data_IF_241404385888
#
_entry.id   IF_241404385888
#
_cell.length_a   1.000
_cell.length_b   1.000
_cell.length_c   1.000
_cell.angle_alpha   90.00
_cell.angle_beta   90.00
_cell.angle_gamma   90.00
#
_symmetry.space_group_name_H-M   'P 1'
#
loop_
_entity.id
_entity.type
_entity.pdbx_description
1 polymer ?
#
# COMPACT_ATOMS: atom_id res chain seq x y z
N UNK A 1 19.73 55.46 49.24
CA UNK A 1 19.22 55.84 48.01
C UNK A 1 20.87 55.76 47.42
N UNK A 2 19.96 54.27 46.48
CA UNK A 2 20.92 54.06 45.34
C UNK A 2 20.12 52.75 44.64
N UNK A 3 19.94 53.11 43.59
CA UNK A 3 19.05 51.95 42.57
C UNK A 3 19.92 51.29 42.09
N UNK A 4 18.97 50.44 42.11
CA UNK A 4 19.37 48.86 41.19
C UNK A 4 18.51 48.71 40.05
N UNK A 5 19.14 48.36 38.83
CA UNK A 5 18.21 48.80 37.98
C UNK A 5 17.60 47.29 37.61
N UNK A 6 16.38 47.39 36.68
CA UNK A 6 15.40 46.17 36.20
C UNK A 6 16.67 45.82 35.35
N UNK A 7 17.00 44.62 35.15
CA UNK A 7 17.82 43.53 34.18
C UNK A 7 16.48 43.06 33.35
N UNK A 8 16.98 42.82 32.47
CA UNK A 8 15.59 42.73 30.85
C UNK A 8 15.89 41.15 31.22
N UNK A 9 14.52 40.43 30.72
CA UNK A 9 14.49 39.58 30.52
C UNK A 9 14.60 39.25 29.20
N UNK A 10 16.04 38.25 28.67
CA UNK A 10 16.48 37.99 27.47
C UNK A 10 15.78 37.27 26.99
N UNK A 11 14.33 37.42 26.43
CA UNK A 11 13.64 36.40 25.43
C UNK A 11 14.02 35.64 24.46
N UNK A 12 15.16 34.62 24.75
CA UNK A 12 15.89 33.99 23.94
C UNK A 12 16.31 32.63 24.13
N UNK A 13 15.29 31.56 24.46
CA UNK A 13 15.33 30.19 24.48
C UNK A 13 13.63 29.73 24.51
N UNK A 14 13.50 28.82 23.48
CA UNK A 14 14.05 27.89 22.76
C UNK A 14 13.14 27.84 21.12
N UNK A 15 13.03 27.74 20.78
CA UNK A 15 12.91 27.32 19.45
C UNK A 15 12.87 25.80 19.53
N UNK A 16 11.81 25.24 20.37
CA UNK A 16 12.15 23.36 19.84
C UNK A 16 11.98 23.05 18.72
N UNK A 17 12.69 22.72 17.65
CA UNK A 17 12.47 21.93 16.66
C UNK A 17 11.78 20.53 16.96
N UNK A 18 10.43 21.39 16.92
CA UNK A 18 9.47 19.55 17.09
C UNK A 18 9.71 18.49 16.26
N UNK A 19 10.14 17.50 17.05
CA UNK A 19 10.96 16.21 16.71
C UNK A 19 10.15 15.76 15.53
N UNK A 20 9.44 15.69 15.82
CA UNK A 20 8.60 14.78 14.30
C UNK A 20 8.72 15.38 12.95
N UNK A 21 9.25 17.00 12.89
CA UNK A 21 9.91 17.62 11.24
C UNK A 21 10.72 17.45 10.97
N UNK A 22 12.03 16.41 11.50
CA UNK A 22 13.59 16.48 11.28
C UNK A 22 13.87 15.05 10.53
N UNK A 23 12.86 14.12 10.24
CA UNK A 23 13.13 12.54 9.50
C UNK A 23 13.54 13.43 8.00
N UNK A 24 14.54 13.23 7.00
CA UNK A 24 14.33 13.07 5.73
C UNK A 24 13.54 13.42 5.52
N UNK A 25 13.36 13.67 3.91
CA UNK A 25 11.73 13.45 3.22
C UNK A 25 11.60 11.98 3.12
N UNK A 26 9.98 11.48 4.04
CA UNK A 26 9.79 10.15 3.44
C UNK A 26 9.12 10.25 2.10
N UNK A 27 9.83 9.08 1.44
CA UNK A 27 9.62 8.78 0.41
C UNK A 27 8.53 8.51 0.34
N UNK A 28 7.73 8.59 -0.75
CA UNK A 28 6.03 8.49 -1.04
C UNK A 28 5.92 7.57 -1.90
N UNK A 29 5.44 6.26 -2.08
CA UNK A 29 5.36 5.31 -2.91
C UNK A 29 4.12 4.33 -2.94
N UNK A 30 3.97 4.08 -4.06
CA UNK A 30 2.91 3.68 -4.13
C UNK A 30 2.48 2.43 -5.05
N UNK A 31 1.81 1.49 -4.87
CA UNK A 31 1.72 0.20 -5.80
C UNK A 31 -0.01 0.12 -5.65
N UNK A 32 -0.16 0.49 -7.07
CA UNK A 32 -1.97 0.20 -6.94
C UNK A 32 -2.01 -0.76 -8.50
N UNK A 33 -3.07 -1.86 -7.91
CA UNK A 33 -3.49 -2.78 -8.93
C UNK A 33 -4.90 -3.05 -9.23
N UNK A 34 -5.46 -2.71 -10.00
CA UNK A 34 -7.00 -3.02 -11.06
C UNK A 34 -7.29 -4.21 -11.64
N UNK A 35 -7.74 -5.50 -11.27
CA UNK A 35 -8.33 -6.50 -12.39
C UNK A 35 -9.55 -6.65 -12.39
N UNK A 36 -9.91 -6.47 -13.85
CA UNK A 36 -10.75 -6.39 -14.31
C UNK A 36 -11.05 -7.57 -15.18
N UNK A 37 -10.48 -8.32 -15.86
CA UNK A 37 -10.74 -9.15 -16.76
C UNK A 37 -10.30 -10.42 -16.60
N UNK A 38 -11.54 -10.86 -15.40
CA UNK A 38 -11.25 -12.30 -14.63
C UNK A 38 -11.55 -13.31 -15.77
N UNK A 39 -10.71 -14.16 -16.02
CA UNK A 39 -11.05 -15.69 -17.11
C UNK A 39 -11.61 -16.93 -16.38
N UNK A 40 -11.77 -17.11 -15.09
CA UNK A 40 -12.19 -17.89 -14.58
C UNK A 40 -13.29 -17.61 -13.15
N UNK A 41 -13.33 -15.99 -13.58
CA UNK A 41 -14.86 -15.56 -12.51
C UNK A 41 -15.06 -14.41 -13.36
N UNK A 42 -16.68 -13.89 -12.75
CA UNK A 42 -17.08 -13.14 -13.29
C UNK A 42 -15.91 -11.64 -13.82
N UNK A 43 -16.08 -11.13 -14.95
CA UNK A 43 -15.37 -9.74 -14.92
C UNK A 43 -15.96 -8.91 -14.32
N UNK A 44 -15.14 -8.02 -13.67
CA UNK A 44 -15.67 -6.58 -12.39
C UNK A 44 -14.86 -5.47 -13.40
N UNK A 45 -15.85 -5.18 -14.79
CA UNK A 45 -15.49 -3.77 -15.21
C UNK A 45 -15.52 -2.71 -14.09
N UNK A 46 -14.32 -1.59 -14.65
CA UNK A 46 -14.18 -0.42 -13.50
C UNK A 46 -13.13 -0.82 -12.52
N UNK A 47 -12.50 -1.56 -11.84
CA UNK A 47 -11.44 -2.51 -11.53
C UNK A 47 -10.17 -1.38 -11.88
N UNK A 48 -9.97 -1.60 -13.35
CA UNK A 48 -8.71 -0.93 -13.99
C UNK A 48 -8.93 0.22 -13.98
N UNK A 49 -10.54 1.09 -14.20
CA UNK A 49 -10.63 3.02 -13.91
C UNK A 49 -10.52 3.05 -12.60
N UNK A 50 -11.23 2.24 -11.71
CA UNK A 50 -10.62 2.86 -10.23
C UNK A 50 -9.25 3.25 -9.56
N UNK A 51 -8.61 2.10 -10.02
CA UNK A 51 -6.69 1.97 -10.02
C UNK A 51 -6.32 2.83 -10.82
N UNK A 52 -6.89 3.23 -11.89
CA UNK A 52 -6.21 4.44 -12.58
C UNK A 52 -6.60 5.75 -12.00
N UNK A 53 -7.30 6.20 -11.99
CA UNK A 53 -7.98 7.38 -10.64
C UNK A 53 -7.57 7.43 -9.64
N UNK A 54 -7.02 6.58 -8.83
CA UNK A 54 -6.51 6.22 -7.87
C UNK A 54 -4.73 6.72 -7.80
N UNK A 55 -4.41 5.93 -8.88
CA UNK A 55 -3.21 6.09 -9.18
C UNK A 55 -2.86 7.77 -9.67
N UNK A 56 -3.67 8.30 -10.57
CA UNK A 56 -3.26 9.74 -10.82
C UNK A 56 -3.50 10.99 -9.77
N UNK A 57 -4.58 9.96 -8.60
CA UNK A 57 -4.66 10.92 -7.63
C UNK A 57 -3.98 11.26 -6.59
N UNK A 58 -2.98 9.97 -6.95
CA UNK A 58 -1.71 9.89 -5.79
C UNK A 58 -0.40 10.37 -6.33
N UNK A 59 -0.77 10.14 -7.99
CA UNK A 59 0.75 10.79 -8.96
C UNK A 59 0.51 12.58 -7.81
N UNK A 60 -0.58 13.27 -8.28
CA UNK A 60 -0.63 14.46 -7.74
C UNK A 60 -0.77 14.97 -6.34
N UNK A 61 -0.18 14.45 -5.85
CA UNK A 61 -0.27 14.15 -4.10
C UNK A 61 1.62 13.76 -3.91
N UNK A 62 2.43 13.83 -4.65
CA UNK A 62 3.91 13.60 -5.21
C UNK A 62 4.12 11.91 -4.61
N UNK A 63 3.34 10.91 -5.07
CA UNK A 63 3.56 9.31 -5.01
C UNK A 63 4.20 9.28 -6.23
N UNK A 64 5.57 8.42 -5.94
CA UNK A 64 6.42 7.49 -6.74
C UNK A 64 5.17 6.33 -7.14
N UNK A 65 4.10 6.30 -8.15
CA UNK A 65 3.33 5.11 -8.60
C UNK A 65 3.79 4.23 -9.48
N UNK A 66 3.70 3.06 -8.81
CA UNK A 66 3.89 1.78 -9.98
C UNK A 66 2.03 1.26 -10.04
N UNK A 67 1.52 1.17 -11.11
CA UNK A 67 0.58 1.29 -11.54
C UNK A 67 0.22 -0.03 -12.50
N UNK A 68 -0.82 -1.14 -11.95
CA UNK A 68 -0.15 -2.08 -12.82
C UNK A 68 -1.78 -2.94 -12.58
N UNK A 69 -1.97 -3.16 -14.00
CA UNK A 69 -3.77 -3.58 -14.47
C UNK A 69 -3.69 -5.10 -14.82
N UNK A 70 -4.46 -5.56 -14.49
CA UNK A 70 -4.81 -6.80 -14.92
C UNK A 70 -3.42 -8.22 -14.87
N UNK A 71 -3.16 -8.12 -13.26
CA UNK A 71 -2.45 -9.02 -12.96
C UNK A 71 -2.82 -10.33 -13.58
N UNK A 72 -2.02 -11.80 -14.14
CA UNK A 72 -2.37 -12.93 -14.44
C UNK A 72 -2.51 -13.79 -13.41
N UNK A 73 -1.32 -13.99 -12.78
CA UNK A 73 -1.26 -15.18 -12.38
C UNK A 73 -0.48 -14.39 -10.48
N UNK A 74 -0.64 -15.18 -9.81
CA UNK A 74 -0.20 -14.67 -8.63
C UNK A 74 1.33 -14.99 -8.53
N UNK A 75 2.04 -15.82 -9.45
CA UNK A 75 3.75 -15.63 -9.59
C UNK A 75 4.03 -13.98 -9.70
N UNK A 76 3.36 -13.45 -10.78
CA UNK A 76 3.96 -12.38 -11.61
C UNK A 76 3.37 -11.43 -10.64
N UNK A 77 2.53 -11.12 -9.94
CA UNK A 77 1.83 -10.37 -8.83
C UNK A 77 3.54 -10.46 -7.94
N UNK A 78 4.11 -11.22 -7.17
CA UNK A 78 4.77 -10.96 -6.20
C UNK A 78 6.12 -10.71 -6.80
N UNK A 79 6.44 -11.77 -7.87
CA UNK A 79 7.91 -11.55 -8.43
C UNK A 79 7.88 -10.17 -9.49
N UNK A 80 6.79 -9.98 -10.27
CA UNK A 80 7.74 -8.66 -11.31
C UNK A 80 6.90 -7.58 -10.32
N UNK A 81 5.71 -7.38 -9.59
CA UNK A 81 5.31 -6.19 -8.92
C UNK A 81 5.37 -5.92 -7.48
N UNK A 82 5.11 -7.02 -6.36
CA UNK A 82 5.26 -6.56 -4.87
C UNK A 82 6.59 -6.47 -4.27
N UNK A 83 7.30 -7.90 -4.94
CA UNK A 83 8.80 -8.06 -4.17
C UNK A 83 9.61 -6.24 -4.93
N UNK A 84 9.34 -6.23 -5.73
CA UNK A 84 10.12 -4.71 -6.63
C UNK A 84 9.77 -3.83 -5.91
N UNK A 85 8.21 -3.53 -5.89
CA UNK A 85 7.72 -2.57 -5.00
C UNK A 85 8.07 -2.67 -3.68
N UNK A 86 8.03 -3.62 -2.94
CA UNK A 86 8.98 -3.80 -1.66
C UNK A 86 10.44 -3.13 -1.13
N UNK A 87 11.28 -3.73 -2.12
CA UNK A 87 12.60 -3.46 -2.62
C UNK A 87 12.95 -1.85 -2.41
N UNK A 88 12.12 -1.19 -2.93
CA UNK A 88 11.72 0.54 -3.15
C UNK A 88 11.56 0.83 -1.77
N UNK A 89 11.29 -0.16 -1.06
CA UNK A 89 10.61 0.91 0.40
C UNK A 89 11.94 1.08 1.48
N UNK A 90 12.09 2.18 2.02
CA UNK A 90 12.89 2.74 2.52
C UNK A 90 12.81 2.93 4.27
N UNK A 91 13.15 2.28 4.86
CA UNK A 91 12.48 2.52 6.66
C UNK A 91 12.19 4.05 6.52
N UNK A 92 10.97 4.31 6.92
CA UNK A 92 10.43 5.62 7.41
C UNK A 92 9.05 5.56 6.56
N UNK A 93 9.16 5.63 5.35
CA UNK A 93 8.72 5.78 3.84
C UNK A 93 7.17 5.94 3.96
N UNK A 94 6.48 6.78 3.51
CA UNK A 94 4.97 6.68 3.25
C UNK A 94 4.60 5.96 2.26
N UNK A 95 3.88 4.93 2.63
CA UNK A 95 3.04 3.71 1.76
C UNK A 95 2.27 3.41 1.37
N UNK A 96 1.30 3.38 0.31
CA UNK A 96 -0.26 2.81 -0.44
C UNK A 96 0.37 1.78 -0.75
N UNK A 97 -0.54 0.68 -0.42
CA UNK A 97 -0.80 -0.36 -1.49
C UNK A 97 -2.45 -0.52 -1.40
N UNK A 98 -2.68 -0.36 -2.69
CA UNK A 98 -4.10 -0.73 -3.39
C UNK A 98 -4.49 -1.47 -4.53
N UNK A 99 -6.02 -2.17 -4.07
CA UNK A 99 -6.16 -3.48 -4.61
C UNK A 99 -7.53 -3.25 -5.37
N UNK A 100 -8.13 -3.35 -6.41
CA UNK A 100 -9.20 -3.18 -6.83
C UNK A 100 -9.66 -4.68 -7.75
N UNK A 101 -10.46 -5.21 -7.14
CA UNK A 101 -10.74 -6.92 -8.04
C UNK A 101 -11.47 -7.38 -7.38
N UNK A 102 -11.40 -8.96 -7.47
CA UNK A 102 -12.14 -10.41 -6.58
C UNK A 102 -10.97 -10.63 -5.65
N UNK A 103 -12.09 -10.87 -4.63
CA UNK A 103 -11.29 -11.24 -3.33
C UNK A 103 -12.34 -12.21 -2.84
N UNK A 104 -11.82 -12.95 -1.77
CA UNK A 104 -12.64 -14.08 -0.97
C UNK A 104 -12.24 -14.51 0.84
N UNK A 105 -12.33 -15.33 1.27
CA UNK A 105 -12.32 -15.20 2.70
C UNK A 105 -12.66 -16.49 2.99
N UNK A 106 -11.47 -17.51 3.38
CA UNK A 106 -11.58 -18.70 3.36
C UNK A 106 -10.38 -19.18 4.60
N UNK A 107 -11.41 -19.71 5.68
CA UNK A 107 -10.53 -19.94 7.03
C UNK A 107 -10.04 -18.63 7.82
N UNK A 108 -11.25 -17.46 7.74
CA UNK A 108 -10.19 -16.39 8.60
C UNK A 108 -9.53 -15.40 7.57
N UNK A 109 -9.10 -16.12 7.00
CA UNK A 109 -7.98 -15.43 6.26
C UNK A 109 -8.69 -14.47 4.70
N UNK A 110 -8.41 -13.53 4.22
CA UNK A 110 -8.85 -12.85 2.60
C UNK A 110 -7.63 -12.93 2.16
N UNK A 111 -8.18 -13.32 0.81
CA UNK A 111 -7.27 -13.22 -0.73
C UNK A 111 -7.71 -12.60 -1.12
N UNK A 112 -6.46 -12.10 -2.34
CA UNK A 112 -6.82 -11.58 -3.76
C UNK A 112 -6.70 -12.37 -4.63
N UNK A 113 -7.67 -11.95 -5.48
CA UNK A 113 -6.91 -13.40 -6.84
C UNK A 113 -7.00 -12.29 -8.08
N UNK A 114 -5.44 -13.15 -8.75
CA UNK A 114 -5.11 -12.98 -9.75
C UNK A 114 -6.62 -13.31 -11.31
N UNK A 115 -6.06 -12.97 -12.59
CA UNK A 115 -6.93 -13.00 -13.07
C UNK A 115 -7.36 -14.48 -13.94
N UNK A 116 -5.98 -15.17 -13.58
CA UNK A 116 -5.89 -16.68 -13.89
C UNK A 116 -5.82 -17.63 -12.72
N UNK A 117 -6.88 -18.71 -12.57
CA UNK A 117 -6.36 -19.65 -11.55
C UNK A 117 -7.23 -20.88 -11.91
N UNK A 118 -6.43 -21.77 -11.61
CA UNK A 118 -7.10 -23.38 -11.81
C UNK A 118 -8.58 -23.17 -11.74
N UNK A 119 -9.90 -24.01 -12.48
CA UNK A 119 -11.09 -23.62 -11.96
C UNK A 119 -11.91 -24.43 -10.56
N UNK A 120 -10.51 -25.38 -10.68
CA UNK A 120 -11.24 -26.34 -9.02
C UNK A 120 -9.77 -25.98 -8.26
N UNK A 121 -10.02 -25.25 -7.20
CA UNK A 121 -8.81 -25.11 -6.52
C UNK A 121 -9.40 -25.90 -5.13
N UNK A 122 -8.41 -26.92 -4.78
CA UNK A 122 -8.55 -27.91 -3.79
C UNK A 122 -8.19 -26.42 -2.40
N UNK A 123 -8.60 -27.22 -1.10
CA UNK A 123 -8.27 -26.32 -0.23
C UNK A 123 -7.01 -26.07 0.46
N UNK A 124 -6.39 -27.45 0.08
CA UNK A 124 -4.55 -26.90 0.66
C UNK A 124 -3.93 -26.36 -0.58
N UNK A 125 -4.51 -25.80 -1.53
CA UNK A 125 -4.21 -25.24 -2.57
C UNK A 125 -4.18 -23.47 -2.40
N UNK A 126 -4.95 -23.14 -1.73
CA UNK A 126 -5.74 -22.11 -1.88
C UNK A 126 -4.63 -21.19 -1.67
N UNK A 127 -3.75 -21.18 -0.62
CA UNK A 127 -2.76 -20.12 -0.03
C UNK A 127 -1.41 -20.54 -1.11
N UNK A 128 -1.06 -21.00 -2.01
CA UNK A 128 -0.04 -21.41 -2.80
C UNK A 128 -0.72 -20.50 -4.18
N UNK A 129 -2.63 -20.53 -4.14
CA UNK A 129 -2.77 -20.09 -5.67
C UNK A 129 -3.15 -18.46 -5.62
N UNK A 130 -3.72 -17.75 -4.56
CA UNK A 130 -4.31 -16.56 -4.37
C UNK A 130 -3.46 -15.99 -3.39
N UNK A 131 -3.51 -14.88 -3.48
CA UNK A 131 -2.61 -13.80 -2.23
C UNK A 131 -3.48 -13.31 -1.32
N UNK A 132 -2.48 -14.20 -0.08
CA UNK A 132 -2.79 -13.92 1.44
C UNK A 132 -2.61 -12.45 1.95
N UNK A 133 -3.54 -11.83 2.12
CA UNK A 133 -3.90 -10.39 2.41
C UNK A 133 -2.77 -10.50 3.68
N UNK A 134 -2.86 -11.05 5.01
CA UNK A 134 -2.39 -11.37 5.68
C UNK A 134 -0.38 -11.18 5.79
N UNK A 135 -0.15 -12.38 4.84
CA UNK A 135 0.99 -12.40 4.35
C UNK A 135 1.89 -11.16 3.40
N UNK A 136 0.60 -10.38 2.73
CA UNK A 136 1.12 -9.26 2.12
C UNK A 136 1.30 -8.01 3.02
N UNK A 137 0.37 -8.06 4.23
CA UNK A 137 0.30 -6.98 5.44
C UNK A 137 2.07 -7.30 6.04
N UNK A 138 2.02 -8.36 6.20
CA UNK A 138 3.12 -8.94 7.62
C UNK A 138 4.76 -8.26 6.45
N UNK A 139 4.91 -8.70 4.83
CA UNK A 139 6.02 -8.35 4.16
C UNK A 139 6.04 -6.88 4.01
N UNK A 140 4.97 -6.35 3.70
CA UNK A 140 5.03 -5.04 3.61
C UNK A 140 5.61 -3.71 4.75
N UNK A 141 4.91 -4.31 6.43
CA UNK A 141 5.06 -3.96 7.54
C UNK A 141 6.78 -4.15 7.73
N UNK A 142 7.45 -5.27 7.38
CA UNK A 142 8.76 -6.16 7.47
C UNK A 142 9.68 -4.72 7.47
N UNK A 143 9.12 -3.94 6.50
CA UNK A 143 9.98 -2.83 5.52
C UNK A 143 9.90 -1.61 6.33
N UNK A 144 9.40 -1.84 7.43
CA UNK A 144 8.91 -0.61 8.29
C UNK A 144 8.52 0.62 7.79
N UNK A 145 7.56 0.59 7.18
CA UNK A 145 7.11 2.29 6.01
C UNK A 145 6.98 2.85 8.17
N UNK A 146 7.14 4.33 7.54
CA UNK A 146 6.46 5.23 8.66
C UNK A 146 5.03 5.18 8.80
N UNK A 147 4.49 5.16 7.63
CA UNK A 147 3.12 5.07 7.37
C UNK A 147 2.21 4.10 6.46
N UNK A 148 1.75 3.03 6.42
CA UNK A 148 1.11 2.08 5.57
C UNK A 148 -0.28 2.32 5.43
N UNK A 149 -0.99 2.53 4.33
CA UNK A 149 -2.22 2.66 4.12
C UNK A 149 -2.28 1.51 2.76
N UNK A 150 -3.44 0.74 2.97
CA UNK A 150 -3.82 -0.75 2.64
C UNK A 150 -5.69 -0.51 2.06
N UNK A 151 -5.73 0.12 1.07
CA UNK A 151 -6.94 0.53 0.25
C UNK A 151 -7.71 -0.97 -0.72
N UNK A 152 -8.60 -2.06 -0.12
CA UNK A 152 -9.56 -2.77 -1.17
C UNK A 152 -10.79 -2.67 -1.00
N UNK A 153 -10.68 -2.27 -2.63
CA UNK A 153 -12.00 -1.92 -3.18
C UNK A 153 -12.77 -3.60 -4.10
N UNK A 154 -13.09 -4.63 -3.22
CA UNK A 154 -13.05 -5.93 -3.14
C UNK A 154 -14.70 -6.36 -3.62
N UNK A 155 -15.46 -7.26 -4.45
CA UNK A 155 -16.24 -7.70 -5.13
C UNK A 155 -15.85 -8.92 -4.40
N UNK A 156 -17.07 -10.05 -4.12
CA UNK A 156 -17.01 -11.15 -4.18
C UNK A 156 -16.89 -12.19 -5.75
N UNK A 157 -16.42 -13.19 -6.10
CA UNK A 157 -17.01 -14.01 -7.42
C UNK A 157 -17.88 -14.37 -7.25
N UNK A 158 -18.71 -13.98 -8.49
CA UNK A 158 -20.27 -14.29 -8.51
C UNK A 158 -20.45 -15.55 -9.68
#
# INVERSE_FOLDING_TARGET
MFLVALSSIDLARAQDPNPYFAAAPAKRLALVVGNADYVNAAPLPGADDDAQELAETLRSLGFSVTEVLNVRSRAEFLQVHYLPFLDSIEEGSLVVFSFSGHGFTYGGESYLMPLEFPPKVKATKIFTTFLSETSLRELLNSRRPGVALIFRNCSPPS
#
